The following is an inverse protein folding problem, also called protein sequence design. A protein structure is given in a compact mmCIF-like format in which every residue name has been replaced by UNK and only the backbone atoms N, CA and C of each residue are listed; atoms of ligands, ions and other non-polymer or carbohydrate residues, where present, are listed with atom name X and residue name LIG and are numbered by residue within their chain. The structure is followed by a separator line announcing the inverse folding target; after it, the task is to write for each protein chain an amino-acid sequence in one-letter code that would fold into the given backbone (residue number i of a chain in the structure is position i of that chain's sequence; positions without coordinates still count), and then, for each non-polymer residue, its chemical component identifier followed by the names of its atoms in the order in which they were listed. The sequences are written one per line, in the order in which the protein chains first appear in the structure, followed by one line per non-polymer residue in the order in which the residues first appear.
data_IF_988923633336
#
_entry.id   IF_988923633336
#
_cell.length_a   1.000
_cell.length_b   1.000
_cell.length_c   1.000
_cell.angle_alpha   90.00
_cell.angle_beta   90.00
_cell.angle_gamma   90.00
#
_symmetry.space_group_name_H-M   'P 1'
#
loop_
_entity.id
_entity.type
_entity.pdbx_description
1 polymer ?
#
# COMPACT_ATOMS: atom_id res chain seq x y z
N UNK A 1 4.83 -11.15 -4.03
CA UNK A 1 3.35 -11.04 -3.08
C UNK A 1 2.17 -11.41 -3.92
N UNK A 2 0.95 -11.58 -2.96
CA UNK A 2 -0.09 -11.70 -3.54
C UNK A 2 -0.62 -10.24 -4.16
N UNK A 3 -0.76 -10.38 -4.94
CA UNK A 3 -1.68 -8.74 -5.51
C UNK A 3 -2.82 -8.01 -4.57
N UNK A 4 -3.64 -8.84 -4.30
CA UNK A 4 -4.75 -8.29 -3.49
C UNK A 4 -3.83 -7.80 -1.88
N UNK A 5 -3.02 -8.81 -1.21
CA UNK A 5 -2.27 -8.28 -0.55
C UNK A 5 -1.17 -6.66 -0.59
N UNK A 6 -1.17 -6.88 -2.09
CA UNK A 6 -0.17 -5.14 -2.08
C UNK A 6 -1.13 -4.51 -2.00
N UNK A 7 -2.37 -4.38 -2.72
CA UNK A 7 -3.64 -3.42 -2.66
C UNK A 7 -3.71 -2.76 -1.76
N UNK A 8 -3.62 -3.92 -0.22
CA UNK A 8 -4.38 -4.00 0.66
C UNK A 8 -3.30 -2.84 1.92
N UNK A 9 -2.10 -3.25 1.72
CA UNK A 9 -0.88 -2.88 1.59
C UNK A 9 -0.61 -1.22 1.71
N UNK A 10 -0.64 -1.17 0.06
CA UNK A 10 -0.94 0.43 -0.20
C UNK A 10 -2.05 1.23 0.72
N UNK A 11 -3.04 1.03 0.36
CA UNK A 11 -4.51 1.62 0.72
C UNK A 11 -3.78 1.81 2.24
N UNK A 12 -3.13 0.83 3.31
CA UNK A 12 -2.98 1.03 4.45
C UNK A 12 -2.52 1.75 5.04
N UNK A 13 -0.92 1.79 4.05
CA UNK A 13 0.11 2.86 3.71
C UNK A 13 -0.25 4.16 3.60
N UNK A 14 -0.81 4.24 2.62
CA UNK A 14 -1.99 5.86 2.18
C UNK A 14 -2.52 6.23 3.47
N UNK A 15 -3.31 5.40 3.62
CA UNK A 15 -4.13 6.04 5.22
C UNK A 15 -3.29 6.55 6.50
N UNK A 16 -2.77 5.45 6.57
CA UNK A 16 -1.27 5.50 8.19
C UNK A 16 -0.45 7.31 7.76
N UNK A 17 0.06 7.56 6.62
CA UNK A 17 0.84 8.58 6.19
C UNK A 17 0.01 9.71 6.51
N UNK A 18 -1.35 10.01 5.67
CA UNK A 18 -2.29 11.20 6.01
C UNK A 18 -2.81 11.28 7.57
N UNK A 19 -2.39 10.27 8.47
CA UNK A 19 -2.52 10.39 9.90
C UNK A 19 -1.08 10.81 9.92
N UNK A 20 -0.09 11.15 9.51
CA UNK A 20 1.09 11.79 10.24
C UNK A 20 2.25 10.30 10.62
N UNK A 21 1.96 9.40 10.36
CA UNK A 21 2.96 8.35 10.76
C UNK A 21 4.12 8.39 9.62
N UNK A 22 5.31 8.39 10.32
CA UNK A 22 6.53 8.20 9.56
C UNK A 22 6.54 7.13 8.90
N UNK A 23 7.52 6.46 7.55
CA UNK A 23 7.60 5.57 6.83
C UNK A 23 8.13 4.37 8.06
N UNK A 24 8.89 4.64 9.22
CA UNK A 24 9.95 3.74 9.80
C UNK A 24 8.61 3.38 10.71
N UNK A 25 7.86 4.08 11.24
CA UNK A 25 6.32 3.54 11.89
C UNK A 25 5.37 2.49 11.64
N UNK A 26 5.42 3.17 10.21
CA UNK A 26 4.20 2.24 9.25
C UNK A 26 4.85 1.15 8.97
N UNK A 27 6.09 1.17 8.55
CA UNK A 27 6.84 -0.47 8.02
C UNK A 27 7.31 -1.23 9.13
N UNK A 28 7.33 -0.57 10.23
CA UNK A 28 6.86 -1.66 11.76
C UNK A 28 5.34 -2.33 11.97
N UNK A 29 4.62 -1.67 11.77
CA UNK A 29 3.39 -1.89 11.95
C UNK A 29 2.92 -2.69 11.05
N UNK A 30 3.36 -2.72 9.88
CA UNK A 30 2.69 -3.40 8.70
C UNK A 30 3.72 -4.72 8.27
N UNK A 31 4.54 -4.99 9.34
CA UNK A 31 5.69 -6.09 8.80
C UNK A 31 6.46 -6.15 7.65
N UNK A 32 6.98 -5.03 8.01
CA UNK A 32 7.75 -4.87 6.01
C UNK A 32 8.76 -3.57 6.36
N UNK A 33 9.22 -3.63 5.23
CA UNK A 33 10.74 -3.33 5.33
C UNK A 33 10.53 -1.39 4.78
N UNK A 34 11.13 -0.44 5.36
CA UNK A 34 11.13 0.98 4.90
C UNK A 34 11.14 1.23 3.43
N UNK A 35 11.79 0.32 2.63
CA UNK A 35 11.79 0.24 1.08
C UNK A 35 10.55 -0.22 0.39
N UNK A 36 10.26 -1.30 1.03
CA UNK A 36 8.32 -1.69 0.81
C UNK A 36 7.50 -0.40 0.81
N UNK A 37 7.65 0.33 2.09
CA UNK A 37 6.92 1.52 2.58
C UNK A 37 6.78 2.14 1.21
N UNK A 38 7.82 2.72 0.84
CA UNK A 38 8.52 3.95 0.23
C UNK A 38 8.09 3.70 -1.46
N UNK A 39 8.45 2.32 -2.51
CA UNK A 39 7.70 1.87 -2.98
C UNK A 39 5.79 1.94 -3.29
N UNK A 40 5.35 1.10 -2.49
CA UNK A 40 3.75 1.64 -1.95
C UNK A 40 3.34 3.16 -2.06
N UNK A 41 3.73 3.71 -1.45
CA UNK A 41 3.72 5.06 -1.70
C UNK A 41 4.07 6.14 -3.28
N UNK A 42 4.58 5.31 -3.87
CA UNK A 42 5.20 5.73 -5.33
C UNK A 42 4.36 5.05 -5.96
N UNK A 43 3.48 4.28 -5.55
CA UNK A 43 2.42 3.51 -6.61
C UNK A 43 1.29 4.04 -7.15
N UNK A 44 1.02 4.30 -8.09
CA UNK A 44 0.04 4.63 -8.85
C UNK A 44 -1.24 4.72 -8.49
N UNK A 45 -1.95 5.17 -9.03
CA UNK A 45 -3.87 4.35 -8.54
C UNK A 45 -3.87 3.81 -9.58
N UNK A 46 -3.54 4.23 -10.75
CA UNK A 46 -4.31 3.71 -12.05
C UNK A 46 -3.54 2.03 -12.50
N UNK A 47 -2.53 1.87 -11.31
CA UNK A 47 -1.97 0.30 -11.23
C UNK A 47 -2.86 -0.37 -10.48
N UNK A 48 -3.85 0.14 -9.80
CA UNK A 48 -4.52 -0.67 -9.01
C UNK A 48 -5.97 -0.82 -8.92
N UNK A 49 -6.62 0.07 -9.84
CA UNK A 49 -8.02 0.30 -10.43
C UNK A 49 -8.40 -0.73 -12.09
N UNK A 50 -7.48 -1.19 -12.56
CA UNK A 50 -7.73 -2.48 -13.56
C UNK A 50 -7.59 -3.78 -13.20
N UNK A 51 -7.39 -4.12 -11.27
CA UNK A 51 -7.14 -4.94 -10.89
C UNK A 51 -8.45 -5.16 -9.90
N UNK A 52 -9.33 -4.17 -9.20
CA UNK A 52 -10.26 -3.67 -8.63
C UNK A 52 -11.54 -4.01 -9.32
N UNK A 53 -11.38 -3.77 -10.36
CA UNK A 53 -12.64 -3.93 -11.44
C UNK A 53 -12.79 -5.31 -11.65
N UNK A 54 -11.93 -5.98 -12.40
CA UNK A 54 -12.10 -7.24 -12.71
C UNK A 54 -12.13 -8.55 -11.68
N UNK A 55 -12.15 -8.06 -10.27
CA UNK A 55 -12.57 -8.69 -8.99
C UNK A 55 -14.23 -8.79 -8.38
N UNK A 56 -15.19 -7.39 -8.91
CA UNK A 56 -16.49 -7.41 -9.29
C UNK A 56 -17.57 -8.09 -10.26
N UNK A 57 -16.76 -8.24 -11.14
CA UNK A 57 -17.84 -8.96 -12.11
C UNK A 57 -17.03 -10.63 -12.36
#
# INVERSE_FOLDING_TARGET
MNKRLLIDKRKKTKELHKKGWSDCKIARHLAASKNSVGKWMQMDEKSVDTVLKLLLI
#
